data_IF_838498400565
#
_entry.id   IF_838498400565
#
_cell.length_a   1.000
_cell.length_b   1.000
_cell.length_c   1.000
_cell.angle_alpha   90.00
_cell.angle_beta   90.00
_cell.angle_gamma   90.00
#
_symmetry.space_group_name_H-M   'P 1'
#
loop_
_entity.id
_entity.type
_entity.pdbx_description
1 polymer ?
#
# COMPACT_ATOMS: atom_id res chain seq x y z
N UNK A 1 18.02 9.44 -24.19
CA UNK A 1 19.24 8.88 -22.93
C UNK A 1 17.81 8.04 -22.24
N UNK A 2 18.05 6.84 -21.70
CA UNK A 2 17.25 5.90 -21.57
C UNK A 2 17.54 5.89 -19.66
N UNK A 3 16.45 6.02 -19.10
CA UNK A 3 16.29 5.81 -18.06
C UNK A 3 15.78 4.91 -17.55
N UNK A 4 17.33 3.90 -16.82
CA UNK A 4 16.85 2.67 -16.04
C UNK A 4 16.21 2.72 -14.71
N UNK A 5 14.94 2.92 -14.65
CA UNK A 5 14.03 1.76 -13.59
C UNK A 5 14.92 1.27 -13.07
N UNK A 6 16.15 1.72 -11.76
CA UNK A 6 15.94 0.03 -10.41
C UNK A 6 15.17 -0.59 -10.08
N UNK A 7 14.25 -1.43 -10.43
CA UNK A 7 13.61 -2.15 -9.98
C UNK A 7 14.26 -3.32 -9.34
N UNK A 8 14.11 -3.46 -8.16
CA UNK A 8 14.91 -4.34 -7.29
C UNK A 8 14.35 -5.54 -8.59
N UNK A 9 15.43 -6.52 -8.74
CA UNK A 9 15.24 -7.45 -9.22
C UNK A 9 14.91 -8.89 -8.80
N UNK A 10 13.70 -9.05 -8.91
CA UNK A 10 13.13 -10.23 -8.23
C UNK A 10 13.55 -11.60 -9.08
N UNK A 11 14.01 -12.42 -7.89
CA UNK A 11 14.93 -13.79 -8.45
C UNK A 11 13.37 -14.65 -8.39
N UNK A 12 12.98 -15.52 -8.97
CA UNK A 12 11.99 -16.28 -9.05
C UNK A 12 12.52 -17.47 -8.27
N UNK A 13 13.87 -17.65 -7.52
CA UNK A 13 14.46 -18.72 -6.38
C UNK A 13 13.51 -17.66 -5.50
N UNK A 14 13.46 -16.68 -4.92
CA UNK A 14 13.06 -16.23 -3.85
C UNK A 14 11.78 -16.65 -3.52
N UNK A 15 11.24 -16.79 -1.96
CA UNK A 15 9.80 -16.74 -1.97
C UNK A 15 8.90 -16.06 -2.13
N UNK A 16 7.58 -16.31 -2.36
CA UNK A 16 6.89 -15.14 -2.69
C UNK A 16 6.61 -14.32 -1.26
N UNK A 17 6.46 -13.07 -1.47
CA UNK A 17 6.55 -12.46 -0.30
C UNK A 17 5.30 -12.31 0.31
N UNK A 18 5.27 -12.89 1.92
CA UNK A 18 3.71 -13.42 2.38
C UNK A 18 3.50 -11.97 3.53
N UNK A 19 4.42 -10.89 3.67
CA UNK A 19 4.12 -9.89 4.29
C UNK A 19 5.25 -9.98 5.54
N UNK A 20 5.73 -9.13 6.71
CA UNK A 20 6.20 -8.92 7.19
C UNK A 20 5.81 -9.30 8.46
N UNK A 21 6.47 -9.97 9.56
CA UNK A 21 5.93 -10.65 11.01
C UNK A 21 6.07 -9.91 11.86
N UNK A 22 4.69 -9.80 12.69
CA UNK A 22 4.71 -8.96 13.97
C UNK A 22 5.47 -8.49 14.88
N UNK A 23 6.58 -9.48 15.04
CA UNK A 23 7.53 -9.31 15.76
C UNK A 23 8.73 -8.72 15.41
N UNK A 24 8.74 -8.39 14.24
CA UNK A 24 9.92 -7.64 13.76
C UNK A 24 9.06 -6.13 13.30
N UNK A 25 7.74 -5.51 13.04
CA UNK A 25 6.67 -4.72 12.69
C UNK A 25 6.74 -3.84 14.56
N UNK A 26 6.58 -4.43 15.09
CA UNK A 26 5.87 -3.86 16.40
C UNK A 26 7.25 -3.23 17.48
N UNK A 27 8.02 -4.24 17.47
CA UNK A 27 9.41 -3.43 18.14
C UNK A 27 9.44 -1.95 18.03
N UNK A 28 10.18 -1.73 16.39
CA UNK A 28 9.95 -0.66 15.60
C UNK A 28 8.92 0.61 15.83
N UNK A 29 7.36 -0.23 16.06
CA UNK A 29 6.72 1.07 15.59
C UNK A 29 6.82 1.93 17.11
N UNK A 30 6.64 0.58 18.41
CA UNK A 30 6.78 0.85 19.71
C UNK A 30 7.95 1.43 20.18
N UNK A 31 9.27 1.41 19.13
CA UNK A 31 10.14 2.39 19.45
C UNK A 31 9.57 3.95 18.65
N UNK A 32 9.05 3.79 17.65
CA UNK A 32 8.57 5.52 17.42
C UNK A 32 7.54 5.63 17.82
N UNK A 33 6.98 5.93 19.02
CA UNK A 33 5.83 5.83 19.49
C UNK A 33 6.87 6.18 20.96
N UNK A 34 7.53 5.67 21.38
CA UNK A 34 8.67 6.07 22.32
C UNK A 34 8.63 7.57 22.27
N UNK A 35 9.41 7.63 21.07
CA UNK A 35 10.33 8.92 20.29
C UNK A 35 9.48 10.17 20.11
N UNK A 36 8.23 9.76 19.68
CA UNK A 36 7.43 10.29 19.13
C UNK A 36 7.51 12.19 19.60
N UNK A 37 7.48 12.49 20.86
CA UNK A 37 7.09 14.04 20.86
C UNK A 37 8.91 14.58 20.83
N UNK A 38 9.81 14.31 20.47
CA UNK A 38 10.83 14.77 20.18
C UNK A 38 11.27 13.59 18.69
N UNK A 39 10.36 14.33 17.78
CA UNK A 39 9.93 13.80 16.46
C UNK A 39 10.96 13.11 15.40
N UNK A 40 11.20 11.95 15.99
CA UNK A 40 12.53 10.80 15.66
C UNK A 40 12.49 11.15 13.83
N UNK A 41 13.67 11.16 13.57
CA UNK A 41 13.79 10.83 12.04
C UNK A 41 14.61 8.78 11.88
N UNK A 42 14.86 9.00 10.53
CA UNK A 42 15.21 7.38 10.54
C UNK A 42 16.15 7.03 11.52
N UNK A 43 17.10 7.48 10.99
CA UNK A 43 18.60 7.55 11.51
C UNK A 43 18.59 7.71 12.83
N UNK A 44 17.57 8.78 13.71
CA UNK A 44 17.93 8.70 14.75
C UNK A 44 17.05 7.39 15.45
N UNK A 45 15.71 6.70 15.13
CA UNK A 45 15.15 5.70 15.78
C UNK A 45 16.21 3.90 15.02
N UNK A 46 16.97 3.74 13.73
CA UNK A 46 17.64 2.90 13.53
C UNK A 46 19.19 2.97 14.70
N UNK A 47 19.15 4.49 15.13
CA UNK A 47 20.53 4.48 16.40
C UNK A 47 20.24 3.55 17.66
N UNK A 48 19.06 3.84 18.16
CA UNK A 48 18.12 3.02 18.96
C UNK A 48 17.23 1.28 19.00
N UNK A 49 17.40 0.81 17.65
CA UNK A 49 16.87 -0.32 17.73
C UNK A 49 17.54 -0.98 16.67
N UNK A 50 18.14 -2.03 16.62
CA UNK A 50 18.42 -3.44 15.71
C UNK A 50 17.32 -4.11 15.00
N UNK A 51 17.08 -3.99 13.33
CA UNK A 51 16.15 -3.95 12.57
C UNK A 51 16.10 -4.13 11.27
N UNK A 52 15.80 -5.52 10.81
CA UNK A 52 15.84 -5.64 9.00
C UNK A 52 14.92 -4.83 8.32
N UNK A 53 14.30 -3.83 8.95
CA UNK A 53 12.74 -3.44 8.02
C UNK A 53 14.29 -2.35 7.14
N UNK A 54 13.23 -2.46 5.77
CA UNK A 54 13.56 -1.52 4.87
C UNK A 54 13.69 0.27 5.35
N UNK A 55 14.08 1.18 5.24
CA UNK A 55 13.93 2.79 5.45
C UNK A 55 12.89 2.90 5.91
N UNK A 56 12.04 3.33 4.35
CA UNK A 56 10.81 3.46 3.98
C UNK A 56 9.42 3.08 5.12
N UNK A 57 9.95 1.69 5.10
CA UNK A 57 8.89 1.21 6.10
C UNK A 57 8.79 1.56 7.40
N UNK A 58 10.28 1.54 8.19
CA UNK A 58 10.62 2.32 9.24
C UNK A 58 10.12 4.11 8.98
N UNK A 59 10.02 4.82 8.05
CA UNK A 59 9.70 6.26 7.80
C UNK A 59 8.49 6.03 8.24
N UNK A 60 7.52 5.10 7.79
CA UNK A 60 6.08 5.08 7.51
C UNK A 60 5.49 4.73 8.89
N UNK A 61 6.82 3.89 9.70
CA UNK A 61 5.90 4.00 11.28
C UNK A 61 6.46 4.41 12.43
N UNK A 62 7.26 5.78 12.00
CA UNK A 62 7.67 6.70 12.44
C UNK A 62 6.03 7.66 12.22
N UNK A 63 5.87 7.73 10.91
CA UNK A 63 4.94 8.68 10.06
C UNK A 63 3.60 8.32 11.15
N UNK A 64 3.38 7.20 11.29
CA UNK A 64 2.20 6.66 11.81
C UNK A 64 2.08 7.26 13.13
N UNK A 65 3.61 7.22 13.84
CA UNK A 65 3.05 7.06 15.42
C UNK A 65 3.35 8.58 15.43
N UNK A 66 3.63 9.34 14.74
CA UNK A 66 3.76 11.06 14.62
C UNK A 66 2.19 11.53 15.16
N UNK A 67 1.37 10.32 13.89
CA UNK A 67 -0.09 10.78 14.05
C UNK A 67 -0.76 10.27 15.11
N UNK A 68 -0.06 9.99 16.47
CA UNK A 68 -0.72 10.04 18.00
C UNK A 68 -0.58 10.82 18.92
N UNK A 69 0.27 12.14 18.05
CA UNK A 69 0.23 13.30 19.12
C UNK A 69 -0.98 14.03 18.61
N UNK A 70 -1.26 14.53 19.69
CA UNK A 70 -2.27 15.69 20.13
C UNK A 70 -2.18 16.95 18.67
N UNK A 71 -3.30 17.33 18.10
CA UNK A 71 -3.39 17.93 16.77
C UNK A 71 -2.82 19.12 17.13
N UNK A 72 -1.87 20.14 16.41
CA UNK A 72 -1.63 21.36 16.76
C UNK A 72 -2.75 22.37 16.20
N UNK A 73 -3.51 22.76 17.37
CA UNK A 73 -4.70 23.85 16.86
C UNK A 73 -4.22 25.32 16.70
N UNK A 74 -3.26 25.42 16.76
CA UNK A 74 -2.92 27.11 16.19
C UNK A 74 -3.15 27.21 14.65
N UNK A 75 -2.99 28.63 14.53
CA UNK A 75 -3.22 28.66 13.19
C UNK A 75 -2.30 28.39 11.74
N UNK A 76 -1.26 28.17 12.66
CA UNK A 76 0.19 27.66 12.17
C UNK A 76 0.25 26.29 11.84
N UNK A 77 -0.04 25.50 13.25
CA UNK A 77 0.07 23.99 13.02
C UNK A 77 -1.27 23.30 12.01
N UNK A 78 -2.52 24.06 11.96
CA UNK A 78 -3.47 23.40 11.23
C UNK A 78 -3.25 23.56 9.57
N UNK A 79 -2.47 25.40 9.27
CA UNK A 79 -2.08 25.36 7.87
C UNK A 79 -0.83 24.05 7.80
N UNK A 80 0.33 23.93 8.73
CA UNK A 80 1.32 22.81 8.66
C UNK A 80 0.93 21.50 8.44
N UNK A 81 -0.39 21.03 8.90
CA UNK A 81 -1.05 20.24 8.85
C UNK A 81 -1.68 19.91 7.80
N UNK A 82 -2.35 20.95 6.97
CA UNK A 82 -2.57 20.88 5.84
C UNK A 82 -2.04 20.63 4.28
N UNK A 83 -0.91 21.38 4.66
CA UNK A 83 0.33 21.54 3.89
C UNK A 83 0.74 20.05 3.60
N UNK A 84 1.45 19.43 4.33
CA UNK A 84 1.75 18.43 5.23
C UNK A 84 0.61 16.78 4.16
N UNK A 85 -0.51 17.41 4.61
CA UNK A 85 -1.73 16.31 4.41
C UNK A 85 -2.03 16.47 2.35
N UNK A 86 -1.80 17.79 1.95
CA UNK A 86 -1.78 18.00 0.36
C UNK A 86 -0.87 17.41 -0.17
N UNK A 87 0.78 17.49 0.64
CA UNK A 87 1.63 16.74 -0.22
C UNK A 87 1.53 15.49 -0.16
N UNK A 88 1.34 15.11 0.92
CA UNK A 88 0.83 13.06 0.93
C UNK A 88 -0.13 12.63 0.18
N UNK A 89 -1.43 13.20 0.01
CA UNK A 89 -2.46 13.34 -0.90
C UNK A 89 -1.64 13.34 -2.45
N UNK A 90 -0.77 14.33 -2.68
CA UNK A 90 -0.38 14.03 -4.18
C UNK A 90 0.88 13.13 -4.55
N UNK A 91 1.75 12.76 -3.06
CA UNK A 91 2.71 11.40 -3.28
C UNK A 91 1.63 10.21 -3.89
N UNK A 92 0.59 10.20 -2.87
CA UNK A 92 -0.26 9.12 -3.05
C UNK A 92 -0.85 8.63 -4.47
N UNK A 93 -1.33 10.00 -5.22
CA UNK A 93 -1.60 9.28 -6.39
C UNK A 93 -0.84 9.56 -7.62
N UNK A 94 0.32 10.20 -7.62
CA UNK A 94 1.49 9.57 -8.13
C UNK A 94 1.69 8.10 -8.11
N UNK A 95 2.02 7.71 -7.33
CA UNK A 95 2.26 6.40 -7.00
C UNK A 95 0.95 5.44 -7.40
N UNK A 96 0.26 5.87 -6.87
CA UNK A 96 -1.51 5.20 -7.56
C UNK A 96 -1.24 5.41 -9.06
N UNK A 97 -1.02 6.51 -9.81
CA UNK A 97 -0.97 6.48 -11.35
C UNK A 97 0.31 6.06 -12.00
N UNK A 98 1.33 5.77 -11.21
CA UNK A 98 2.41 4.93 -11.73
C UNK A 98 2.36 3.32 -11.90
N UNK A 99 1.34 3.07 -10.71
CA UNK A 99 1.30 1.68 -10.73
C UNK A 99 -0.09 1.14 -11.98
N UNK A 100 -0.70 1.89 -12.08
CA UNK A 100 -1.79 2.18 -13.29
C UNK A 100 -1.00 2.04 -14.26
N UNK A 101 -0.74 2.84 -14.90
CA UNK A 101 0.25 2.92 -15.88
C UNK A 101 1.15 1.87 -16.45
N UNK A 102 1.92 1.20 -15.28
CA UNK A 102 2.54 0.18 -15.43
C UNK A 102 1.29 -1.41 -15.47
N UNK A 103 0.30 -1.41 -15.27
CA UNK A 103 -0.43 -2.19 -15.38
C UNK A 103 -1.19 -2.20 -16.99
N UNK A 104 -1.35 -1.13 -17.45
CA UNK A 104 -1.68 -0.49 -18.96
C UNK A 104 -0.82 -0.87 -19.97
N UNK A 105 0.54 -1.20 -19.64
CA UNK A 105 1.92 -0.96 -20.46
C UNK A 105 1.93 -2.36 -20.39
N UNK A 106 1.71 -3.53 -19.44
CA UNK A 106 1.23 -4.81 -19.49
C UNK A 106 0.20 -5.21 -20.15
N UNK A 107 -0.95 -4.14 -20.57
CA UNK A 107 -1.60 -4.71 -21.52
C UNK A 107 -3.40 -5.42 -20.85
N UNK A 108 -3.34 -5.30 -19.75
CA UNK A 108 -4.70 -5.35 -18.60
C UNK A 108 -5.58 -4.46 -19.05
N UNK A 109 -6.72 -4.42 -19.16
CA UNK A 109 -7.68 -4.00 -18.96
C UNK A 109 -8.86 -4.03 -18.14
N UNK A 110 -8.68 -2.41 -17.83
CA UNK A 110 -9.83 -2.38 -16.49
C UNK A 110 -10.53 -0.71 -16.70
N UNK A 111 -11.29 -0.36 -15.55
CA UNK A 111 -11.61 1.01 -15.02
C UNK A 111 -11.19 1.24 -13.82
N UNK A 112 -10.56 2.57 -14.18
CA UNK A 112 -10.15 2.96 -13.05
C UNK A 112 -11.23 3.46 -12.20
N UNK A 113 -10.95 4.14 -10.82
CA UNK A 113 -11.95 5.03 -9.95
C UNK A 113 -12.54 5.60 -10.33
N UNK A 114 -12.21 6.77 -11.20
CA UNK A 114 -12.99 7.98 -12.19
C UNK A 114 -13.92 7.49 -13.34
N UNK A 115 -13.04 6.18 -14.55
CA UNK A 115 -13.94 6.17 -14.77
C UNK A 115 -15.54 4.88 -14.75
N UNK A 116 -14.95 4.17 -13.26
CA UNK A 116 -16.14 3.75 -12.65
C UNK A 116 -17.11 4.67 -12.37
N UNK A 117 -16.82 6.20 -12.09
CA UNK A 117 -17.75 7.00 -11.33
C UNK A 117 -18.53 7.66 -12.58
N UNK A 118 -17.37 8.35 -13.60
CA UNK A 118 -18.29 8.40 -15.27
C UNK A 118 -19.21 7.57 -15.72
N UNK A 119 -19.46 6.33 -15.15
CA UNK A 119 -20.36 5.24 -15.37
C UNK A 119 -21.14 4.83 -14.42
N UNK A 120 -21.22 5.62 -13.22
CA UNK A 120 -21.98 5.93 -12.20
C UNK A 120 -22.00 3.83 -11.81
N UNK A 121 -20.62 3.31 -11.95
CA UNK A 121 -20.63 2.14 -10.78
C UNK A 121 -20.12 2.21 -9.92
N UNK A 122 -20.85 1.29 -9.05
CA UNK A 122 -20.96 1.04 -7.38
C UNK A 122 -20.19 -0.81 -7.30
N UNK A 123 -19.45 -0.61 -5.92
CA UNK A 123 -18.70 0.07 -5.66
C UNK A 123 -17.24 0.34 -6.37
N UNK A 124 -16.79 1.66 -6.02
CA UNK A 124 -15.43 2.10 -7.03
C UNK A 124 -14.03 1.68 -6.32
N UNK A 125 -13.38 0.38 -6.88
CA UNK A 125 -11.84 0.11 -6.16
C UNK A 125 -11.45 0.90 -7.25
N UNK A 126 -9.52 1.39 -6.37
CA UNK A 126 -8.94 1.82 -7.51
C UNK A 126 -9.37 1.25 -8.89
N UNK A 127 -9.06 0.12 -9.14
CA UNK A 127 -9.34 -0.58 -10.21
C UNK A 127 -10.27 -1.90 -9.98
N UNK A 128 -10.98 -1.59 -11.80
CA UNK A 128 -11.87 -2.87 -11.91
C UNK A 128 -11.33 -3.47 -12.84
N UNK A 129 -11.21 -4.73 -13.02
CA UNK A 129 -11.21 -5.39 -14.53
C UNK A 129 -12.31 -5.63 -14.59
N UNK A 130 -12.56 -5.56 -16.62
CA UNK A 130 -12.82 -5.94 -17.44
C UNK A 130 -13.32 -7.52 -17.53
N UNK A 131 -12.24 -8.08 -16.84
CA UNK A 131 -12.43 -9.58 -16.49
C UNK A 131 -11.31 -9.63 -15.72
N UNK A 132 -11.65 -11.33 -14.66
CA UNK A 132 -10.74 -11.52 -13.68
C UNK A 132 -9.41 -11.50 -14.14
N UNK A 133 -8.58 -11.35 -13.20
CA UNK A 133 -6.82 -11.89 -13.56
C UNK A 133 -6.62 -12.90 -12.44
N UNK A 134 -5.56 -13.46 -13.09
CA UNK A 134 -4.86 -13.99 -11.99
C UNK A 134 -3.40 -13.46 -11.54
N UNK A 135 -3.48 -13.64 -10.00
CA UNK A 135 -2.40 -12.61 -9.27
C UNK A 135 -1.69 -13.80 -8.41
N UNK A 136 -0.65 -14.12 -8.69
CA UNK A 136 0.20 -15.70 -7.81
C UNK A 136 -0.86 -16.49 -7.51
N UNK A 137 -1.66 -16.97 -8.59
CA UNK A 137 -2.91 -17.75 -8.02
C UNK A 137 -4.09 -17.25 -7.51
N UNK A 138 -4.06 -16.23 -7.01
CA UNK A 138 -5.66 -15.66 -6.69
C UNK A 138 -6.28 -14.90 -7.85
N UNK A 139 -7.71 -15.00 -8.05
CA UNK A 139 -8.10 -14.55 -8.94
C UNK A 139 -8.63 -13.49 -8.71
N UNK A 140 -8.69 -11.96 -9.26
CA UNK A 140 -8.31 -10.93 -9.06
C UNK A 140 -9.73 -10.49 -9.77
N UNK A 141 -10.99 -9.61 -9.25
CA UNK A 141 -11.64 -9.09 -10.01
C UNK A 141 -11.63 -7.05 -9.79
N UNK A 142 -10.86 -7.13 -8.84
CA UNK A 142 -10.77 -5.79 -8.84
C UNK A 142 -9.70 -5.68 -7.94
N UNK A 143 -8.63 -4.27 -7.93
CA UNK A 143 -7.41 -3.73 -6.86
C UNK A 143 -8.04 -2.55 -6.21
N UNK A 144 -6.92 -2.65 -4.60
CA UNK A 144 -7.26 -1.27 -3.87
C UNK A 144 -5.91 -1.09 -3.83
N UNK A 145 -5.49 0.23 -3.88
CA UNK A 145 -3.76 0.24 -3.97
C UNK A 145 -3.82 1.34 -2.44
N UNK A 146 -2.32 1.18 -2.01
CA UNK A 146 -1.76 1.84 -0.97
C UNK A 146 -0.67 1.98 -1.37
N UNK A 147 -0.51 3.58 -0.59
CA UNK A 147 0.85 4.39 -1.33
C UNK A 147 1.77 3.96 0.33
N UNK A 148 1.22 3.17 1.14
CA UNK A 148 2.37 3.33 2.22
C UNK A 148 2.28 1.68 2.91
N UNK A 149 2.78 1.64 3.61
CA UNK A 149 2.91 0.38 4.73
C UNK A 149 1.77 -0.33 5.18
N UNK A 150 1.00 -1.21 5.08
CA UNK A 150 0.13 -1.84 6.15
C UNK A 150 0.17 -2.37 7.15
N UNK A 151 -0.11 -2.19 8.55
CA UNK A 151 0.07 -2.77 9.68
C UNK A 151 -0.67 -2.86 10.72
N UNK A 152 -1.21 -3.90 11.73
CA UNK A 152 -2.14 -4.03 12.83
C UNK A 152 -2.04 -2.98 13.51
N UNK A 153 -0.98 -2.74 14.24
CA UNK A 153 -1.38 -0.70 15.33
C UNK A 153 -1.33 0.64 14.48
N UNK A 154 -2.07 0.40 13.22
CA UNK A 154 -2.62 1.67 12.96
C UNK A 154 -4.07 2.00 13.29
N UNK A 155 -4.38 1.95 14.43
CA UNK A 155 -6.36 1.89 15.01
C UNK A 155 -6.94 2.83 14.23
N UNK A 156 -6.35 3.92 13.77
CA UNK A 156 -7.54 4.75 12.81
C UNK A 156 -8.16 4.42 11.38
N UNK A 157 -7.80 3.22 10.94
CA UNK A 157 -7.85 3.20 9.23
C UNK A 157 -8.24 1.46 9.36
N UNK A 158 -8.00 0.44 10.28
CA UNK A 158 -8.58 -0.70 10.14
C UNK A 158 -9.59 -1.09 9.81
N UNK A 159 -11.08 -0.46 10.66
CA UNK A 159 -12.00 -0.68 10.69
C UNK A 159 -13.05 -0.28 9.45
N UNK A 160 -12.63 0.89 9.52
CA UNK A 160 -13.13 1.83 8.21
C UNK A 160 -13.25 0.41 6.63
N UNK A 161 -11.44 0.43 6.72
CA UNK A 161 -10.73 -0.29 5.42
C UNK A 161 -11.80 -1.38 5.25
N UNK A 162 -12.07 -2.21 6.47
CA UNK A 162 -12.33 -3.86 6.32
C UNK A 162 -13.93 -3.87 6.01
N UNK A 163 -14.80 -2.60 6.31
CA UNK A 163 -16.17 -3.08 6.02
C UNK A 163 -16.52 -2.11 4.38
N UNK A 164 -15.13 -1.38 4.06
CA UNK A 164 -15.22 -1.13 2.53
C UNK A 164 -14.83 -2.68 1.69
N UNK A 165 -13.29 -3.04 1.99
CA UNK A 165 -12.93 -4.29 1.23
C UNK A 165 -14.07 -5.20 1.70
N UNK A 166 -15.00 -5.68 2.66
CA UNK A 166 -16.07 -6.55 2.51
C UNK A 166 -16.82 -6.44 1.95
N UNK A 167 -17.33 -5.03 1.52
CA UNK A 167 -18.30 -4.73 0.55
C UNK A 167 -18.06 -4.82 -0.88
N UNK A 168 -16.97 -4.25 -1.22
CA UNK A 168 -15.92 -4.84 -2.56
C UNK A 168 -16.07 -6.11 -2.79
N UNK A 169 -15.68 -6.81 -1.43
CA UNK A 169 -15.20 -8.43 -2.03
C UNK A 169 -16.94 -9.53 -1.88
N UNK A 170 -18.21 -8.88 -1.24
CA UNK A 170 -19.28 -9.51 -1.95
C UNK A 170 -20.35 -9.21 -3.12
N UNK A 171 -19.62 -7.41 -3.39
CA UNK A 171 -20.45 -7.22 -4.89
C UNK A 171 -19.90 -7.11 -5.59
N UNK A 172 -18.55 -7.71 -5.88
CA UNK A 172 -17.66 -7.72 -7.15
C UNK A 172 -16.94 -8.90 -7.67
N UNK A 173 -17.25 -9.84 -6.49
CA UNK A 173 -16.06 -10.83 -6.25
C UNK A 173 -15.25 -10.76 -5.63
N UNK A 174 -13.93 -11.94 -5.59
CA UNK A 174 -12.67 -11.98 -5.12
C UNK A 174 -11.88 -10.53 -5.71
N UNK A 175 -10.93 -10.00 -4.48
CA UNK A 175 -10.26 -9.19 -5.13
C UNK A 175 -8.89 -9.15 -4.35
N UNK A 176 -7.69 -8.00 -4.27
CA UNK A 176 -6.68 -7.86 -3.35
C UNK A 176 -6.62 -5.93 -3.14
N UNK A 177 -6.04 -5.89 -2.33
CA UNK A 177 -4.91 -4.76 -1.52
C UNK A 177 -3.78 -4.88 -1.90
N UNK A 178 -3.51 -3.58 -2.61
CA UNK A 178 -2.02 -3.94 -3.29
C UNK A 178 -0.94 -2.45 -2.21
N UNK A 179 -0.26 -2.78 -1.75
CA UNK A 179 0.93 -2.10 -0.92
C UNK A 179 2.09 -1.88 -1.07
N UNK A 180 2.31 -0.62 -1.67
CA UNK A 180 3.63 -0.15 -2.16
C UNK A 180 4.56 -0.67 -1.82
N UNK A 181 5.13 -0.37 0.19
CA UNK A 181 5.76 -0.92 0.61
C UNK A 181 5.79 -1.97 1.21
N UNK A 182 4.75 -3.01 0.82
CA UNK A 182 3.98 -4.04 1.53
C UNK A 182 3.34 -4.12 2.94
N UNK A 183 3.04 -5.37 3.68
CA UNK A 183 2.16 -5.13 4.82
C UNK A 183 2.69 -6.24 6.20
N UNK A 184 2.20 -6.13 7.08
CA UNK A 184 1.95 -7.32 8.24
C UNK A 184 1.67 -8.39 7.64
N UNK A 185 1.68 -9.72 8.37
CA UNK A 185 1.17 -10.67 8.62
C UNK A 185 -0.36 -10.51 9.21
N UNK A 186 -1.45 -10.55 8.06
CA UNK A 186 -2.66 -10.89 9.12
C UNK A 186 -2.91 -9.94 8.77
N UNK A 187 -2.55 -8.76 8.62
CA UNK A 187 -3.43 -7.01 8.88
C UNK A 187 -4.36 -6.61 8.28
N UNK A 188 -5.18 -7.48 7.54
CA UNK A 188 -6.31 -7.59 6.54
C UNK A 188 -6.80 -8.72 6.46
N UNK A 189 -7.52 -9.31 6.96
CA UNK A 189 -8.36 -10.79 7.12
C UNK A 189 -9.93 -10.78 6.80
N UNK A 190 -9.95 -10.68 5.19
CA UNK A 190 -11.36 -10.52 4.67
C UNK A 190 -11.38 -11.80 3.43
N UNK A 191 -12.78 -12.85 3.94
CA UNK A 191 -12.73 -13.75 3.18
C UNK A 191 -12.90 -13.06 1.19
N UNK A 192 -11.99 -14.37 0.85
CA UNK A 192 -11.85 -13.68 -1.02
C UNK A 192 -11.05 -12.68 -1.39
N UNK A 193 -10.15 -12.11 -0.30
CA UNK A 193 -9.16 -11.12 -0.10
C UNK A 193 -7.98 -10.94 -0.16
N UNK A 194 -7.23 -10.79 -0.74
CA UNK A 194 -5.70 -11.28 -0.61
C UNK A 194 -4.49 -9.81 -0.48
N UNK A 195 -3.88 -9.57 0.10
CA UNK A 195 -2.76 -8.48 0.25
C UNK A 195 -1.82 -9.00 -0.70
N UNK A 196 -1.40 -7.88 -1.22
CA UNK A 196 0.06 -7.82 -2.16
C UNK A 196 1.11 -6.93 -2.12
N UNK A 197 2.26 -6.86 -2.13
CA UNK A 197 3.06 -6.17 -2.23
C UNK A 197 3.37 -5.43 -3.97
N UNK A 198 3.00 -4.79 -3.76
CA UNK A 198 3.64 -3.95 -5.31
C UNK A 198 4.27 -4.40 -6.21
N UNK A 199 5.76 -4.52 -5.76
CA UNK A 199 7.30 -5.00 -6.41
C UNK A 199 6.34 -6.48 -7.15
N UNK A 200 5.47 -7.28 -6.33
CA UNK A 200 5.44 -9.05 -6.74
C UNK A 200 4.22 -8.98 -7.45
N UNK A 201 2.99 -7.96 -7.40
CA UNK A 201 2.13 -7.74 -8.50
C UNK A 201 2.71 -7.52 -9.38
N UNK A 202 3.95 -6.33 -10.02
CA UNK A 202 4.09 -6.21 -11.33
C UNK A 202 5.13 -7.10 -11.88
N UNK A 203 5.84 -7.31 -11.02
CA UNK A 203 6.40 -8.97 -11.14
C UNK A 203 6.21 -10.18 -12.31
N UNK A 204 4.98 -10.41 -11.75
CA UNK A 204 4.23 -11.32 -11.91
C UNK A 204 3.35 -11.02 -12.76
N UNK A 205 2.76 -9.53 -13.27
CA UNK A 205 1.75 -9.46 -14.28
C UNK A 205 2.97 -9.18 -15.26
N UNK A 206 3.91 -8.30 -15.50
CA UNK A 206 4.66 -8.13 -16.30
C UNK A 206 5.54 -9.67 -16.63
N UNK A 207 5.58 -11.09 -15.90
CA UNK A 207 5.79 -11.83 -16.81
C UNK A 207 4.70 -12.32 -17.23
N UNK A 208 3.33 -12.17 -17.13
CA UNK A 208 2.74 -12.93 -17.56
C UNK A 208 2.24 -12.03 -19.12
N UNK A 209 2.54 -10.85 -19.00
CA UNK A 209 2.20 -10.24 -20.37
C UNK A 209 3.31 -10.31 -21.27
N UNK A 210 4.34 -10.83 -20.85
CA UNK A 210 5.60 -11.10 -21.85
C UNK A 210 5.36 -12.68 -22.31
N UNK A 211 4.66 -13.70 -21.69
CA UNK A 211 4.44 -15.09 -22.11
C UNK A 211 3.05 -15.06 -23.02
N UNK A 212 1.89 -13.96 -23.09
CA UNK A 212 1.01 -13.90 -23.77
C UNK A 212 1.10 -13.40 -25.08
N UNK A 213 2.30 -12.78 -25.22
CA UNK A 213 2.84 -12.13 -26.25
C UNK A 213 3.77 -13.71 -27.27
#
# INVERSE_FOLDING_TARGET
>A
MQVKMIGAVIDDSVPPYIGIPRGTVEPVFKMACRLRFAKPDVDMLLGRIDTQLDRMIVLALIEAALRLLPPDNTPEGRAEAKKKMQKKMEQARLHETAFIDQLRYFGYQFLTEREQKEVQLHPTPDIRFLRPISIQGHLCHWLEYKSYFGFKANPFIASKNKKQLTKYTSELGSGAVVYKLGFEIDHILVAGLRSFREAEVLHSLGRQSRLSK
#
